data_IF_133885532130
#
_entry.id   IF_133885532130
#
_cell.length_a   1.000
_cell.length_b   1.000
_cell.length_c   1.000
_cell.angle_alpha   90.00
_cell.angle_beta   90.00
_cell.angle_gamma   90.00
#
_symmetry.space_group_name_H-M   'P 1'
#
loop_
_entity.id
_entity.type
_entity.pdbx_description
1 polymer ?
#
# COMPACT_ATOMS: atom_id res chain seq x y z
N UNK A 1 -11.28 -21.16 -9.17
CA UNK A 1 -10.54 -19.56 -9.61
C UNK A 1 -9.17 -19.70 -9.63
N UNK A 2 -8.46 -20.24 -11.12
CA UNK A 2 -7.06 -19.57 -11.00
C UNK A 2 -6.99 -18.20 -11.44
N UNK A 3 -6.30 -17.41 -10.31
CA UNK A 3 -6.13 -16.20 -10.90
C UNK A 3 -5.09 -16.05 -11.57
N UNK A 4 -4.95 -15.98 -13.13
CA UNK A 4 -4.59 -15.80 -14.59
C UNK A 4 -4.19 -14.46 -14.50
N UNK A 5 -3.48 -14.14 -13.22
CA UNK A 5 -3.34 -12.65 -12.76
C UNK A 5 -2.35 -12.36 -14.20
N UNK A 6 -3.09 -11.56 -15.05
CA UNK A 6 -2.46 -11.49 -16.04
C UNK A 6 -1.80 -10.05 -16.23
N UNK A 7 -0.74 -9.65 -16.56
CA UNK A 7 0.24 -8.55 -16.54
C UNK A 7 -0.68 -7.22 -16.55
N UNK A 8 -1.70 -7.10 -17.30
CA UNK A 8 -2.62 -6.20 -17.55
C UNK A 8 -3.28 -5.88 -16.02
N UNK A 9 -3.52 -6.68 -15.26
CA UNK A 9 -4.47 -6.73 -13.93
C UNK A 9 -3.09 -6.27 -12.75
N UNK A 10 -1.84 -6.11 -12.74
CA UNK A 10 -0.62 -6.44 -11.60
C UNK A 10 -0.64 -4.89 -12.22
N UNK A 11 -0.26 -4.38 -13.76
CA UNK A 11 -0.28 -2.85 -14.21
C UNK A 11 -1.03 -1.70 -13.42
N UNK A 12 -2.59 -2.20 -13.38
CA UNK A 12 -3.54 -1.69 -13.24
C UNK A 12 -3.74 -1.35 -11.60
N UNK A 13 -3.56 -2.53 -10.84
CA UNK A 13 -3.90 -2.47 -9.16
C UNK A 13 -2.41 -1.41 -9.05
N UNK A 14 -1.36 -1.99 -9.43
CA UNK A 14 -0.09 -1.19 -8.86
C UNK A 14 -0.73 0.33 -9.32
N UNK A 15 -0.96 0.71 -10.55
CA UNK A 15 -1.10 2.27 -10.67
C UNK A 15 -1.60 3.02 -10.28
N UNK A 16 -2.97 2.17 -9.72
CA UNK A 16 -3.96 2.92 -8.49
C UNK A 16 -3.29 2.54 -7.27
N UNK A 17 -2.68 1.86 -7.11
CA UNK A 17 -2.28 2.17 -5.61
C UNK A 17 -1.31 3.14 -5.27
N UNK A 18 -0.50 2.85 -6.54
CA UNK A 18 0.53 4.24 -6.50
C UNK A 18 -0.47 5.53 -6.50
N UNK A 19 -1.22 6.05 -7.39
CA UNK A 19 -2.35 6.94 -7.41
C UNK A 19 -2.93 7.09 -5.58
N UNK A 20 -3.63 6.11 -5.32
CA UNK A 20 -4.14 6.45 -4.10
C UNK A 20 -3.21 6.62 -3.08
N UNK A 21 -1.94 5.82 -2.51
CA UNK A 21 -0.74 6.53 -1.73
C UNK A 21 -0.11 7.56 -1.96
N UNK A 22 -0.18 8.43 -3.35
CA UNK A 22 0.44 9.71 -3.59
C UNK A 22 -0.60 10.44 -2.75
N UNK A 23 -2.14 10.55 -3.39
CA UNK A 23 -2.65 10.99 -3.09
C UNK A 23 -2.93 11.21 -1.12
N UNK A 24 -3.06 10.06 -0.71
CA UNK A 24 -2.99 10.25 0.76
C UNK A 24 -1.69 10.57 1.48
N UNK A 25 -0.72 10.31 0.61
CA UNK A 25 0.78 10.97 1.40
C UNK A 25 0.89 12.36 1.34
N UNK A 26 0.60 12.68 -0.10
CA UNK A 26 0.92 14.28 -0.75
C UNK A 26 -0.30 15.17 -0.26
N UNK A 27 -1.49 14.74 -0.47
CA UNK A 27 -2.76 15.98 -0.72
C UNK A 27 -3.31 15.54 0.44
N UNK A 28 -3.22 15.03 1.81
CA UNK A 28 -3.84 14.70 3.13
C UNK A 28 -5.31 13.80 2.65
N UNK A 29 -5.47 12.94 1.84
CA UNK A 29 -6.58 12.49 1.39
C UNK A 29 -6.92 11.05 2.43
N UNK A 30 -6.70 11.42 3.97
CA UNK A 30 -6.80 10.42 4.59
C UNK A 30 -8.50 9.63 4.99
N UNK A 31 -9.48 10.36 4.32
CA UNK A 31 -10.75 10.09 4.18
C UNK A 31 -10.45 8.72 2.92
N UNK A 32 -9.89 8.21 2.05
CA UNK A 32 -9.63 7.21 1.50
C UNK A 32 -9.24 5.86 2.84
N UNK A 33 -8.76 6.29 3.44
CA UNK A 33 -8.66 5.18 5.05
C UNK A 33 -10.38 5.25 5.39
N UNK A 34 -10.24 3.78 4.70
CA UNK A 34 -11.72 3.32 5.29
C UNK A 34 -11.70 3.30 7.18
N UNK A 35 -12.83 4.16 7.31
CA UNK A 35 -13.18 4.12 8.85
C UNK A 35 -11.58 5.35 9.84
N UNK A 36 -11.19 5.85 9.18
CA UNK A 36 -10.28 7.35 9.42
C UNK A 36 -11.56 8.65 9.66
N UNK A 37 -11.33 9.25 10.79
CA UNK A 37 -12.30 10.16 11.35
C UNK A 37 -11.52 11.57 11.73
N UNK A 38 -11.81 12.73 11.54
CA UNK A 38 -10.88 13.84 12.08
C UNK A 38 -10.95 13.70 13.41
N UNK A 39 -12.12 12.95 14.08
CA UNK A 39 -12.00 12.86 15.59
C UNK A 39 -10.90 11.88 16.11
N UNK A 40 -10.45 11.23 15.45
CA UNK A 40 -9.13 10.41 15.78
C UNK A 40 -8.07 11.07 16.80
N UNK A 41 -7.32 10.19 17.62
CA UNK A 41 -6.37 10.32 18.51
C UNK A 41 -4.95 10.76 18.03
N UNK A 42 -4.83 10.65 16.42
CA UNK A 42 -3.47 10.09 15.60
C UNK A 42 -3.83 11.44 14.86
N UNK A 43 -2.77 12.12 14.97
CA UNK A 43 -2.74 13.46 14.06
C UNK A 43 -2.88 13.16 12.42
N UNK A 44 -3.43 13.89 12.12
CA UNK A 44 -3.37 13.69 10.29
C UNK A 44 -2.48 13.64 9.72
N UNK A 45 -1.35 14.31 9.81
CA UNK A 45 0.34 14.30 9.43
C UNK A 45 1.39 12.80 9.53
N UNK A 46 0.75 12.11 10.54
CA UNK A 46 1.35 11.48 10.34
C UNK A 46 0.46 9.93 10.43
N UNK A 47 -0.53 9.73 10.57
CA UNK A 47 -1.31 8.76 9.49
C UNK A 47 -1.14 9.41 8.00
N UNK A 48 -0.98 10.52 7.54
CA UNK A 48 -0.86 10.50 6.06
C UNK A 48 0.97 10.09 5.58
N UNK A 49 1.63 10.46 6.61
CA UNK A 49 3.31 9.72 6.31
C UNK A 49 3.30 8.70 6.84
N UNK A 50 2.58 7.77 7.72
CA UNK A 50 2.84 6.35 7.65
C UNK A 50 1.96 6.01 6.28
N UNK A 51 0.49 5.68 6.52
CA UNK A 51 -0.29 5.13 5.50
C UNK A 51 0.04 5.42 4.36
N UNK A 52 0.00 6.50 3.83
CA UNK A 52 0.77 7.02 2.84
C UNK A 52 1.62 6.01 2.05
N UNK A 53 3.00 6.61 2.83
CA UNK A 53 4.09 5.84 1.99
C UNK A 53 4.25 4.10 2.33
N UNK A 54 3.34 4.21 3.39
CA UNK A 54 2.92 2.47 2.94
C UNK A 54 2.59 2.39 1.88
N UNK A 55 1.14 2.42 1.86
CA UNK A 55 0.87 2.59 0.44
C UNK A 55 1.37 3.00 -0.99
N UNK A 56 2.05 4.01 -1.45
CA UNK A 56 2.81 4.44 -1.94
C UNK A 56 4.14 3.59 -2.27
N UNK A 57 4.88 2.85 -1.31
CA UNK A 57 5.66 1.82 -2.16
C UNK A 57 5.14 0.36 -2.17
N UNK A 58 4.04 -0.22 -1.46
CA UNK A 58 3.38 -1.20 -2.26
C UNK A 58 2.93 -1.08 -3.66
N UNK A 59 2.13 0.26 -4.03
CA UNK A 59 1.94 0.46 -5.11
C UNK A 59 2.83 0.25 -6.37
N UNK A 60 3.60 1.28 -6.01
CA UNK A 60 5.49 0.72 -6.65
C UNK A 60 5.87 -0.61 -6.84
N UNK A 61 5.82 -1.02 -6.02
CA UNK A 61 6.39 -2.93 -5.89
C UNK A 61 5.56 -3.26 -6.72
N UNK A 62 4.01 -3.09 -6.52
CA UNK A 62 3.28 -4.15 -7.65
C UNK A 62 3.36 -3.79 -8.83
N UNK A 63 2.97 -2.33 -9.24
CA UNK A 63 3.41 -2.08 -10.54
C UNK A 63 4.44 -2.25 -11.16
N UNK A 64 6.27 -2.31 -10.72
CA UNK A 64 6.76 -2.41 -11.00
C UNK A 64 7.40 -4.42 -11.30
N UNK A 65 6.51 -4.72 -10.55
CA UNK A 65 6.18 -6.41 -10.37
C UNK A 65 5.61 -6.24 -12.20
N UNK A 66 4.41 -5.68 -12.34
CA UNK A 66 3.19 -6.09 -13.27
C UNK A 66 4.33 -5.77 -14.85
N UNK A 67 5.31 -4.77 -14.64
CA UNK A 67 6.36 -4.46 -15.49
C UNK A 67 7.29 -5.84 -15.83
N UNK A 68 7.60 -6.44 -14.93
CA UNK A 68 8.31 -7.51 -15.25
C UNK A 68 7.82 -8.76 -15.58
N UNK A 69 6.74 -9.01 -14.83
CA UNK A 69 5.96 -10.14 -15.67
C UNK A 69 5.33 -9.92 -17.00
N UNK A 70 5.08 -8.55 -17.69
CA UNK A 70 4.81 -8.80 -18.63
C UNK A 70 6.33 -9.05 -19.51
N UNK A 71 7.59 -8.57 -19.43
CA UNK A 71 8.56 -8.92 -20.16
C UNK A 71 9.44 -10.45 -19.74
N UNK A 72 8.70 -11.24 -18.92
CA UNK A 72 9.52 -12.02 -18.34
C UNK A 72 8.30 -13.43 -17.79
N UNK A 73 9.11 -14.66 -18.02
CA UNK A 73 8.34 -15.95 -17.05
C UNK A 73 8.42 -16.00 -15.84
N UNK A 74 7.83 -15.26 -15.06
CA UNK A 74 8.03 -15.44 -13.21
C UNK A 74 7.88 -16.56 -13.12
N UNK A 75 8.13 -17.11 -11.82
CA UNK A 75 7.54 -18.32 -11.49
C UNK A 75 6.15 -18.11 -10.51
N UNK A 76 5.25 -19.23 -10.31
CA UNK A 76 3.93 -19.71 -10.12
C UNK A 76 3.69 -19.13 -8.77
N UNK A 77 5.02 -18.99 -7.84
CA UNK A 77 4.93 -18.83 -6.83
C UNK A 77 4.94 -16.90 -6.32
N UNK A 78 5.55 -16.28 -7.25
CA UNK A 78 5.74 -14.75 -6.63
C UNK A 78 4.55 -14.42 -6.54
N UNK A 79 3.59 -15.13 -7.24
CA UNK A 79 2.03 -13.94 -6.89
C UNK A 79 1.71 -14.35 -5.22
N UNK A 80 2.17 -15.21 -5.02
CA UNK A 80 2.18 -15.81 -3.42
C UNK A 80 2.70 -14.34 -2.42
N UNK A 81 4.22 -14.33 -3.12
CA UNK A 81 5.08 -13.84 -2.38
C UNK A 81 5.28 -12.18 -2.14
N UNK A 82 4.31 -11.85 -3.10
CA UNK A 82 3.49 -10.28 -3.22
C UNK A 82 2.64 -10.14 -2.07
N UNK A 83 1.64 -11.06 -2.22
CA UNK A 83 0.09 -11.02 -1.27
C UNK A 83 1.04 -11.41 0.03
N UNK A 84 1.95 -11.98 0.15
CA UNK A 84 2.57 -11.80 1.72
C UNK A 84 3.21 -11.05 1.90
N UNK A 85 4.17 -10.50 1.30
CA UNK A 85 4.53 -9.34 1.60
C UNK A 85 3.67 -8.09 1.89
N UNK A 86 2.40 -7.92 1.07
CA UNK A 86 1.47 -6.73 1.30
C UNK A 86 0.30 -7.13 2.51
N UNK A 87 0.47 -8.23 3.10
CA UNK A 87 0.16 -8.69 4.47
C UNK A 87 0.91 -7.85 5.18
N UNK A 88 2.40 -8.57 5.57
CA UNK A 88 2.76 -8.06 6.40
C UNK A 88 2.99 -6.38 6.36
N UNK A 89 3.14 -5.81 5.26
CA UNK A 89 3.36 -4.23 5.22
C UNK A 89 2.10 -3.88 5.46
N UNK A 90 0.88 -4.39 5.55
CA UNK A 90 -0.58 -3.70 5.83
C UNK A 90 -0.09 -3.51 7.62
N UNK A 91 -0.01 -5.04 8.12
CA UNK A 91 0.32 -5.41 9.75
C UNK A 91 1.23 -4.72 9.90
N UNK A 92 2.67 -4.46 9.42
CA UNK A 92 3.13 -3.17 10.36
C UNK A 92 3.00 -1.46 10.09
N UNK A 93 2.29 -1.30 8.84
CA UNK A 93 1.20 0.16 8.95
C UNK A 93 0.60 -0.37 10.36
N UNK A 94 -0.64 -1.06 10.86
CA UNK A 94 -0.86 -1.35 11.75
C UNK A 94 -0.86 -0.47 12.76
N UNK A 95 0.21 -1.51 13.15
CA UNK A 95 0.94 -1.72 14.36
C UNK A 95 1.98 -0.45 14.45
N UNK A 96 2.32 0.35 13.31
CA UNK A 96 3.34 1.55 13.76
C UNK A 96 2.34 2.26 13.89
N UNK A 97 1.02 2.42 13.47
CA UNK A 97 -0.29 3.29 14.16
C UNK A 97 -0.54 3.17 15.21
N UNK A 98 -0.61 1.65 15.83
CA UNK A 98 -1.36 1.43 16.79
C UNK A 98 -0.17 1.81 18.33
N UNK A 99 0.96 1.82 17.88
CA UNK A 99 1.96 1.90 19.22
C UNK A 99 3.02 3.26 19.34
N UNK A 100 1.80 4.18 17.87
CA UNK A 100 2.27 5.69 17.71
C UNK A 100 2.19 6.58 19.20
N UNK A 101 3.01 7.05 20.05
CA UNK A 101 3.23 7.29 21.10
C UNK A 101 3.56 8.93 20.58
N UNK A 102 2.91 10.09 21.25
CA UNK A 102 3.04 11.45 20.90
C UNK A 102 4.54 11.21 21.72
N UNK A 103 5.18 11.79 20.90
CA UNK A 103 6.59 12.50 21.25
C UNK A 103 6.50 13.56 21.91
N UNK A 104 6.88 13.50 23.46
CA UNK A 104 6.75 14.53 24.66
C UNK A 104 8.18 15.16 24.38
N UNK A 105 8.89 15.84 23.80
CA UNK A 105 9.62 16.71 23.75
C UNK A 105 9.62 17.77 24.99
#
# INVERSE_FOLDING_TARGET
>A
MEPSSSPLAWLTLGFLLTIAGALIKFRGWTFLLAGYDETAAIPDDVVQDIAGNTVLRVGLAVFAIGILVSVTNPPSYLGVLVGTGIVLAVLRMIYRLNTWSPRTI
#
